data_IF_163652021495
#
_entry.id   IF_163652021495
#
_cell.length_a   1.000
_cell.length_b   1.000
_cell.length_c   1.000
_cell.angle_alpha   90.00
_cell.angle_beta   90.00
_cell.angle_gamma   90.00
#
_symmetry.space_group_name_H-M   'P 1'
#
loop_
_entity.id
_entity.type
_entity.pdbx_description
1 polymer ?
#
# COMPACT_ATOMS: atom_id res chain seq x y z
N UNK A 1 -47.91 40.42 9.24
CA UNK A 1 -45.86 40.47 9.71
C UNK A 1 -45.40 39.71 8.61
N UNK A 2 -45.05 40.91 7.47
CA UNK A 2 -44.45 40.24 6.00
C UNK A 2 -43.21 39.75 6.66
N UNK A 3 -42.52 38.13 6.41
CA UNK A 3 -41.09 37.86 7.09
C UNK A 3 -40.23 38.77 5.86
N UNK A 4 -39.27 39.68 6.11
CA UNK A 4 -38.46 40.12 5.21
C UNK A 4 -37.16 38.91 4.84
N UNK A 5 -37.42 38.21 3.73
CA UNK A 5 -36.22 37.52 3.27
C UNK A 5 -34.91 38.30 3.22
N UNK A 6 -34.43 37.91 4.66
CA UNK A 6 -32.25 38.17 4.06
C UNK A 6 -32.07 37.03 2.92
N UNK A 7 -31.58 37.81 2.26
CA UNK A 7 -31.04 37.13 1.00
C UNK A 7 -29.94 37.03 1.09
N UNK A 8 -29.23 35.94 0.87
CA UNK A 8 -27.63 35.98 0.74
C UNK A 8 -26.70 37.10 -0.18
N UNK A 9 -25.80 37.96 0.71
CA UNK A 9 -25.26 38.93 -0.44
C UNK A 9 -23.83 38.32 -1.02
N UNK A 10 -23.95 38.37 -2.03
CA UNK A 10 -23.03 38.27 -3.45
C UNK A 10 -21.53 38.56 -2.48
N UNK A 11 -21.21 39.52 -1.80
CA UNK A 11 -20.00 39.58 -0.77
C UNK A 11 -19.78 38.34 -0.04
N UNK A 12 -20.97 37.81 1.01
CA UNK A 12 -20.92 36.88 1.70
C UNK A 12 -20.39 35.57 0.75
N UNK A 13 -20.65 35.25 -0.63
CA UNK A 13 -20.93 34.56 -1.08
C UNK A 13 -18.99 34.14 -2.12
N UNK A 14 -18.84 35.55 -2.36
CA UNK A 14 -17.11 35.89 -2.79
C UNK A 14 -15.99 35.41 -1.60
N UNK A 15 -16.53 35.74 -0.44
CA UNK A 15 -15.45 35.26 1.22
C UNK A 15 -15.77 33.90 1.17
N UNK A 16 -16.70 33.34 0.82
CA UNK A 16 -17.29 31.30 1.38
C UNK A 16 -16.19 31.38 -0.24
N UNK A 17 -16.02 31.67 -1.51
CA UNK A 17 -15.24 31.16 -2.28
C UNK A 17 -14.01 30.99 -2.00
N UNK A 18 -13.59 32.42 -1.67
CA UNK A 18 -11.91 32.97 -1.15
C UNK A 18 -11.47 31.87 -0.49
N UNK A 19 -12.26 31.36 0.95
CA UNK A 19 -11.64 30.60 2.05
C UNK A 19 -11.67 29.32 1.92
N UNK A 20 -12.66 29.03 0.77
CA UNK A 20 -12.67 27.19 -0.27
C UNK A 20 -10.85 27.00 -0.74
N UNK A 21 -11.20 28.37 -1.58
CA UNK A 21 -9.77 28.10 -2.76
C UNK A 21 -8.67 27.57 -1.58
N UNK A 22 -8.41 28.43 -0.30
CA UNK A 22 -7.48 28.57 0.44
C UNK A 22 -7.04 26.97 0.91
N UNK A 23 -8.22 26.56 1.71
CA UNK A 23 -8.15 25.60 1.95
C UNK A 23 -8.24 24.49 1.15
N UNK A 24 -8.87 24.29 -0.48
CA UNK A 24 -8.39 23.45 -1.55
C UNK A 24 -6.99 23.05 -1.71
N UNK A 25 -6.48 24.44 -1.75
CA UNK A 25 -4.74 24.59 -2.21
C UNK A 25 -3.95 23.82 -1.42
N UNK A 26 -4.29 23.46 -0.02
CA UNK A 26 -3.31 22.61 1.07
C UNK A 26 -4.35 21.62 0.85
N UNK A 27 -5.49 21.21 1.18
CA UNK A 27 -6.15 20.19 1.38
C UNK A 27 -6.01 18.69 0.72
N UNK A 28 -5.80 19.40 -0.48
CA UNK A 28 -6.08 18.33 -2.15
C UNK A 28 -4.21 17.97 -2.10
N UNK A 29 -3.36 18.39 -2.35
CA UNK A 29 -2.29 17.74 -1.86
C UNK A 29 -1.79 17.04 -1.00
N UNK A 30 -1.88 17.45 -0.11
CA UNK A 30 -2.03 16.65 1.45
C UNK A 30 -3.34 15.44 1.53
N UNK A 31 -4.27 15.54 1.24
CA UNK A 31 -5.06 14.01 1.02
C UNK A 31 -4.49 13.33 -0.33
N UNK A 32 -4.06 13.74 -1.15
CA UNK A 32 -3.22 12.71 -2.90
C UNK A 32 -2.17 12.25 -1.52
N UNK A 33 -1.01 13.03 -0.93
CA UNK A 33 0.08 12.01 -0.42
C UNK A 33 -0.58 11.50 0.97
N UNK A 34 -1.74 11.57 1.16
CA UNK A 34 -1.61 10.44 2.30
C UNK A 34 -2.51 8.93 1.65
N UNK A 35 -2.98 9.62 0.62
CA UNK A 35 -3.80 7.90 -0.07
C UNK A 35 -2.30 7.42 -0.69
N UNK A 36 -1.65 8.20 -1.18
CA UNK A 36 -0.62 7.52 -1.66
C UNK A 36 0.28 6.98 -1.22
N UNK A 37 0.89 7.33 0.36
CA UNK A 37 1.35 6.64 1.58
C UNK A 37 1.25 5.66 1.66
N UNK A 38 -0.47 5.63 2.45
CA UNK A 38 -1.36 4.08 2.40
C UNK A 38 -1.13 3.29 1.59
N UNK A 39 -0.96 3.43 0.38
CA UNK A 39 -0.36 2.37 -0.38
C UNK A 39 0.62 1.57 -0.28
N UNK A 40 1.83 2.31 0.62
CA UNK A 40 2.74 1.31 1.08
C UNK A 40 2.46 0.95 2.28
N UNK A 41 2.13 1.15 3.01
CA UNK A 41 1.48 0.52 4.31
C UNK A 41 0.44 -0.37 4.26
N UNK A 42 -0.41 -0.89 3.19
CA UNK A 42 -1.02 -1.91 3.18
C UNK A 42 -0.51 -2.63 2.24
N UNK A 43 0.97 -2.31 1.33
CA UNK A 43 1.18 -3.89 0.94
C UNK A 43 2.33 -4.23 1.99
N UNK A 44 3.18 -3.39 2.76
CA UNK A 44 3.66 -3.93 3.92
C UNK A 44 2.77 -5.06 4.63
N UNK A 45 1.65 -4.71 5.24
CA UNK A 45 0.53 -5.68 6.19
C UNK A 45 0.11 -6.58 4.92
N UNK A 46 0.10 -6.47 3.81
CA UNK A 46 -0.21 -7.85 2.94
C UNK A 46 0.55 -8.72 2.78
N UNK A 47 1.92 -8.58 2.56
CA UNK A 47 3.84 -9.39 2.49
C UNK A 47 3.91 -10.00 3.85
N UNK A 48 3.83 -9.30 5.10
CA UNK A 48 3.56 -9.58 6.45
C UNK A 48 2.94 -10.75 6.70
N UNK A 49 1.50 -10.84 6.47
CA UNK A 49 1.00 -12.00 6.68
C UNK A 49 1.51 -13.23 6.28
N UNK A 50 2.20 -13.59 5.21
CA UNK A 50 3.08 -14.30 4.74
C UNK A 50 4.65 -14.52 5.14
N UNK A 51 5.08 -13.58 4.99
CA UNK A 51 6.58 -13.82 5.25
C UNK A 51 6.85 -14.86 6.33
N UNK A 52 6.13 -14.53 7.57
CA UNK A 52 6.50 -15.60 8.50
C UNK A 52 6.20 -16.98 8.04
N UNK A 53 5.32 -17.31 7.63
CA UNK A 53 4.78 -18.64 7.28
C UNK A 53 6.06 -19.04 6.09
N UNK A 54 6.33 -18.36 4.90
CA UNK A 54 7.11 -17.98 4.03
C UNK A 54 8.59 -18.92 4.95
N UNK A 55 9.19 -18.25 5.79
CA UNK A 55 10.71 -18.15 6.51
C UNK A 55 10.06 -19.69 7.29
N UNK A 56 8.95 -20.31 8.19
CA UNK A 56 9.05 -21.19 8.56
C UNK A 56 8.83 -22.09 7.72
N UNK A 57 8.50 -22.20 6.21
CA UNK A 57 8.36 -23.43 4.99
C UNK A 57 10.16 -22.98 4.43
N UNK A 58 10.45 -22.53 4.50
CA UNK A 58 12.08 -22.25 4.02
C UNK A 58 12.90 -22.86 4.70
N UNK A 59 12.73 -22.67 6.21
CA UNK A 59 13.51 -23.23 7.20
C UNK A 59 13.19 -24.37 7.42
N UNK A 60 12.14 -25.04 8.25
CA UNK A 60 11.90 -25.97 8.52
C UNK A 60 11.08 -26.99 7.55
N UNK A 61 10.39 -26.62 6.61
CA UNK A 61 9.48 -27.64 5.53
C UNK A 61 8.28 -27.35 6.28
N UNK A 62 8.01 -26.87 7.17
CA UNK A 62 6.65 -26.64 7.75
C UNK A 62 5.67 -25.89 6.74
N UNK A 63 4.51 -26.36 6.61
CA UNK A 63 3.63 -25.87 6.21
C UNK A 63 3.63 -24.81 4.70
N UNK A 64 4.46 -25.84 3.80
CA UNK A 64 5.05 -25.28 2.57
C UNK A 64 3.98 -25.49 1.60
N UNK A 65 2.90 -26.20 1.72
CA UNK A 65 1.86 -26.91 0.18
C UNK A 65 0.60 -26.09 0.97
N UNK A 66 0.36 -25.57 2.78
CA UNK A 66 -0.74 -24.72 2.46
C UNK A 66 -0.02 -22.85 2.14
N UNK A 67 0.92 -22.85 2.67
CA UNK A 67 1.80 -21.32 2.08
C UNK A 67 1.38 -21.27 0.69
N UNK A 68 1.49 -22.27 -0.05
CA UNK A 68 1.92 -22.05 -1.60
C UNK A 68 0.18 -22.45 -2.31
N UNK A 69 -0.75 -23.14 -1.23
CA UNK A 69 -2.21 -22.74 -1.84
C UNK A 69 -2.99 -21.60 -1.61
N UNK A 70 -2.75 -21.10 -0.12
CA UNK A 70 -3.14 -19.48 0.02
C UNK A 70 -2.39 -18.33 -0.88
N UNK A 71 -1.25 -18.54 -1.29
CA UNK A 71 0.03 -17.49 -2.67
C UNK A 71 -1.56 -17.84 -3.59
N UNK A 72 -1.81 -18.77 -4.31
CA UNK A 72 -2.18 -19.27 -5.20
C UNK A 72 -3.92 -19.04 -5.38
N UNK A 73 -4.26 -18.90 -4.02
CA UNK A 73 -5.47 -18.20 -3.97
C UNK A 73 -5.46 -16.67 -3.89
N UNK A 74 -4.50 -16.20 -3.45
CA UNK A 74 -4.48 -14.57 -3.24
C UNK A 74 -3.93 -13.91 -4.71
N UNK A 75 -4.90 -13.34 -5.46
CA UNK A 75 -4.47 -12.70 -6.64
C UNK A 75 -3.50 -11.45 -6.40
N UNK A 76 -3.06 -11.13 -5.48
CA UNK A 76 -2.51 -9.94 -5.06
C UNK A 76 -0.56 -10.48 -4.41
N UNK A 77 -0.98 -11.30 -4.24
CA UNK A 77 0.90 -12.26 -3.79
C UNK A 77 1.42 -13.18 -4.85
N UNK A 78 2.41 -12.73 -5.32
CA UNK A 78 3.10 -13.57 -5.98
C UNK A 78 4.28 -14.17 -5.69
N UNK A 79 4.66 -15.28 -5.43
CA UNK A 79 5.80 -16.11 -4.93
C UNK A 79 6.92 -16.26 -6.51
N UNK A 80 8.03 -15.87 -6.03
CA UNK A 80 9.36 -16.06 -6.94
C UNK A 80 10.27 -17.24 -6.20
N UNK A 81 10.80 -18.39 -6.49
CA UNK A 81 10.15 -19.34 -7.45
C UNK A 81 8.32 -19.76 -6.89
N UNK A 82 7.52 -20.42 -8.00
CA UNK A 82 6.66 -19.65 -8.29
C UNK A 82 5.80 -20.93 -7.12
N UNK A 83 6.78 -21.94 -6.91
CA UNK A 83 6.22 -23.00 -5.02
C UNK A 83 7.55 -22.65 -4.67
N UNK A 84 7.17 -22.41 -3.19
CA UNK A 84 8.35 -21.81 -1.97
C UNK A 84 8.32 -23.27 -1.63
N UNK A 85 9.47 -23.62 -1.66
CA UNK A 85 10.02 -25.07 -0.93
C UNK A 85 10.96 -24.65 -0.10
N UNK A 86 11.45 -25.68 1.28
CA UNK A 86 12.47 -25.78 1.95
C UNK A 86 13.61 -25.58 0.92
N UNK A 87 14.75 -25.03 2.19
CA UNK A 87 16.37 -24.83 1.68
C UNK A 87 16.12 -23.90 0.23
N UNK A 88 15.14 -23.39 0.16
CA UNK A 88 15.31 -22.51 -1.02
C UNK A 88 15.16 -21.06 -1.24
N UNK A 89 15.91 -20.52 -1.41
CA UNK A 89 15.35 -18.91 -1.11
C UNK A 89 14.43 -18.38 -2.53
N UNK A 90 13.45 -17.48 -1.57
CA UNK A 90 12.02 -17.16 -2.33
C UNK A 90 12.26 -16.01 -2.28
N UNK A 91 11.22 -14.93 -3.02
CA UNK A 91 11.07 -13.56 -3.25
C UNK A 91 9.20 -13.70 -3.20
N UNK A 92 8.68 -13.06 -2.01
CA UNK A 92 7.19 -12.44 -2.39
C UNK A 92 6.94 -11.24 -2.60
N UNK A 93 6.37 -11.08 -3.56
CA UNK A 93 6.02 -9.64 -4.33
C UNK A 93 4.37 -9.40 -3.90
N UNK A 94 4.06 -8.53 -3.09
CA UNK A 94 2.64 -7.85 -2.94
C UNK A 94 2.67 -6.55 -3.42
N UNK A 95 1.35 -6.86 -4.42
CA UNK A 95 0.87 -6.05 -5.29
C UNK A 95 -0.57 -4.81 -4.88
N UNK A 96 -0.30 -3.99 -4.53
CA UNK A 96 -1.30 -3.13 -4.53
C UNK A 96 -1.56 -1.67 -6.00
N UNK A 97 -2.91 -1.32 -5.86
CA UNK A 97 -2.71 -0.15 -7.03
C UNK A 97 -1.64 0.85 -7.37
N UNK A 98 -1.37 0.84 -5.89
CA UNK A 98 0.26 2.43 -6.25
C UNK A 98 1.35 1.67 -5.99
N UNK A 99 1.42 0.55 -5.58
CA UNK A 99 3.01 0.06 -4.62
C UNK A 99 3.01 -1.37 -4.96
N UNK A 100 4.13 -2.09 -5.06
CA UNK A 100 4.56 -3.42 -5.01
C UNK A 100 5.74 -3.29 -3.92
N UNK A 101 5.16 -3.87 -3.21
CA UNK A 101 6.39 -4.55 -2.27
C UNK A 101 7.01 -5.91 -2.44
N UNK A 102 8.12 -6.05 -2.60
CA UNK A 102 8.86 -7.37 -2.41
C UNK A 102 9.64 -7.52 -1.02
N UNK A 103 9.12 -9.04 -0.33
CA UNK A 103 10.22 -9.79 0.41
C UNK A 103 10.66 -10.62 0.36
N UNK A 104 12.33 -10.77 0.20
CA UNK A 104 13.17 -12.10 -0.08
C UNK A 104 13.88 -12.35 0.70
N UNK A 105 13.19 -13.50 0.71
CA UNK A 105 13.83 -14.70 2.02
C UNK A 105 14.71 -15.34 1.64
N UNK A 106 16.12 -15.36 2.01
CA UNK A 106 17.16 -16.60 2.03
C UNK A 106 16.88 -17.39 2.22
N UNK A 107 17.55 -18.93 1.66
CA UNK A 107 16.95 -20.31 2.14
C UNK A 107 17.95 -20.31 3.93
N UNK A 108 19.34 -19.49 4.27
CA UNK A 108 19.48 -19.15 5.92
C UNK A 108 18.60 -18.62 6.66
N UNK A 109 17.10 -17.70 6.13
CA UNK A 109 16.28 -17.29 6.82
C UNK A 109 16.44 -15.54 7.04
N UNK A 110 17.33 -15.33 6.17
CA UNK A 110 17.65 -13.80 5.53
C UNK A 110 16.52 -13.25 5.33
N UNK A 111 16.49 -11.76 5.41
CA UNK A 111 14.81 -11.07 5.31
C UNK A 111 15.34 -10.20 4.95
N UNK A 112 14.70 -9.15 3.87
CA UNK A 112 15.14 -8.09 3.09
C UNK A 112 13.69 -7.48 2.46
N UNK A 113 13.73 -6.77 2.40
CA UNK A 113 12.15 -5.61 1.72
C UNK A 113 12.72 -4.53 0.61
N UNK A 114 12.21 -5.12 -0.09
CA UNK A 114 12.17 -3.40 -1.18
C UNK A 114 10.77 -3.46 -1.51
N UNK A 115 10.66 -1.86 -1.65
CA UNK A 115 9.50 -1.72 -2.74
C UNK A 115 9.18 -0.49 -3.87
N UNK A 116 8.71 -0.72 -4.80
CA UNK A 116 8.57 0.29 -6.21
C UNK A 116 7.39 0.76 -6.17
N UNK A 117 7.12 1.91 -6.58
CA UNK A 117 5.86 2.22 -7.23
C UNK A 117 5.20 1.43 -8.16
N UNK A 118 3.62 0.76 -8.30
CA UNK A 118 3.01 -0.06 -9.55
C UNK A 118 3.17 0.48 -10.67
N UNK A 119 3.43 0.12 -11.52
CA UNK A 119 3.49 0.16 -13.48
C UNK A 119 1.72 1.18 -13.53
N UNK A 120 2.06 2.13 -13.76
CA UNK A 120 0.49 3.08 -13.73
C UNK A 120 0.00 3.32 -12.75
N UNK A 121 0.74 3.00 -11.57
CA UNK A 121 0.18 3.49 -10.31
C UNK A 121 -0.15 4.63 -9.64
N UNK A 122 -1.06 4.76 -8.53
CA UNK A 122 -1.05 6.54 -8.27
C UNK A 122 -0.32 6.80 -6.82
N UNK A 123 0.61 6.24 -6.71
CA UNK A 123 1.65 6.68 -5.91
C UNK A 123 3.49 6.73 -6.98
N UNK A 124 4.36 7.40 -6.36
CA UNK A 124 5.12 7.47 -6.28
C UNK A 124 6.47 6.75 -5.80
N UNK A 125 7.82 6.34 -6.15
CA UNK A 125 8.55 5.45 -5.01
C UNK A 125 8.36 5.92 -3.97
N UNK A 126 9.07 7.11 -3.71
CA UNK A 126 9.39 7.86 -2.68
C UNK A 126 8.05 7.97 -1.25
N UNK A 127 6.65 8.14 -1.97
CA UNK A 127 5.38 7.58 -0.80
C UNK A 127 5.14 6.36 -0.74
N UNK A 128 5.71 5.42 -1.79
CA UNK A 128 5.77 3.90 -1.31
C UNK A 128 6.58 3.31 -0.30
N UNK A 129 7.88 3.89 -0.13
CA UNK A 129 8.80 4.04 0.67
C UNK A 129 8.22 4.47 2.33
N UNK A 130 8.19 5.92 2.24
CA UNK A 130 7.27 6.58 3.88
C UNK A 130 6.13 5.51 4.17
N UNK A 131 5.07 5.21 2.67
CA UNK A 131 4.38 3.93 3.77
C UNK A 131 4.27 2.99 4.33
N UNK A 132 5.50 2.33 4.00
CA UNK A 132 5.97 1.15 3.95
C UNK A 132 7.00 0.98 5.17
N UNK A 133 7.15 2.28 5.63
CA UNK A 133 8.53 2.43 6.52
C UNK A 133 9.95 1.90 6.32
N UNK A 134 10.20 2.31 4.75
CA UNK A 134 11.28 1.26 4.36
C UNK A 134 12.23 2.49 3.91
#
# INVERSE_FOLDING_TARGET
MKRTQQGFTLIELMIVVAIIGILAAVAIPAYREYVATAYGGQAMKGVAGYVSKAQACIQTGIACDSLNTEIGADGKIASTPATILQNTSASLAYTTTGCVITAAITADGGLSYSIVAAAGGAATEAQCRKGAGL
#
